data_IF_443525408914
#
_entry.id   IF_443525408914
#
_cell.length_a   1.000
_cell.length_b   1.000
_cell.length_c   1.000
_cell.angle_alpha   90.00
_cell.angle_beta   90.00
_cell.angle_gamma   90.00
#
_symmetry.space_group_name_H-M   'P 1'
#
loop_
_entity.id
_entity.type
_entity.pdbx_description
1 polymer ?
#
# COMPACT_ATOMS: atom_id res chain seq x y z
N UNK A 1 -12.41 -18.01 11.12
CA UNK A 1 -12.50 -18.33 10.16
C UNK A 1 -11.20 -18.72 9.48
N UNK A 2 -10.89 -19.24 8.26
CA UNK A 2 -9.28 -19.79 7.99
C UNK A 2 -8.52 -19.12 8.30
N UNK A 3 -7.60 -19.10 9.37
CA UNK A 3 -6.52 -17.85 9.84
C UNK A 3 -6.24 -17.10 8.25
N UNK A 4 -5.79 -17.52 7.27
CA UNK A 4 -5.79 -17.15 5.31
C UNK A 4 -6.73 -15.90 5.50
N UNK A 5 -8.08 -16.37 5.31
CA UNK A 5 -8.80 -15.61 5.30
C UNK A 5 -9.02 -14.12 5.04
N UNK A 6 -8.63 -14.01 6.78
CA UNK A 6 -8.99 -13.07 8.17
C UNK A 6 -7.57 -12.29 7.59
N UNK A 7 -6.43 -13.17 7.42
CA UNK A 7 -5.06 -12.41 6.96
C UNK A 7 -5.45 -11.31 5.67
N UNK A 8 -6.01 -12.07 4.62
CA UNK A 8 -6.41 -11.47 3.22
C UNK A 8 -7.61 -10.18 3.44
N UNK A 9 -8.45 -10.58 4.14
CA UNK A 9 -9.24 -9.57 4.74
C UNK A 9 -8.31 -8.13 5.16
N UNK A 10 -7.83 -8.64 6.09
CA UNK A 10 -6.52 -6.96 6.91
C UNK A 10 -6.00 -6.54 5.96
N UNK A 11 -5.02 -7.21 4.79
CA UNK A 11 -4.60 -6.99 3.84
C UNK A 11 -5.04 -5.61 2.84
N UNK A 12 -6.62 -6.06 2.36
CA UNK A 12 -7.61 -5.73 1.56
C UNK A 12 -7.72 -4.11 2.56
N UNK A 13 -8.33 -4.18 3.68
CA UNK A 13 -8.48 -3.52 4.42
C UNK A 13 -7.41 -2.44 4.85
N UNK A 14 -6.15 -2.71 4.83
CA UNK A 14 -5.14 -1.49 4.97
C UNK A 14 -5.02 -0.88 3.24
N UNK A 15 -4.78 -1.97 2.43
CA UNK A 15 -4.88 -0.98 0.79
C UNK A 15 -6.23 -0.12 0.79
N UNK A 16 -7.56 -0.79 1.39
CA UNK A 16 -8.57 0.49 1.40
C UNK A 16 -8.06 1.69 2.07
N UNK A 17 -7.64 1.53 3.49
CA UNK A 17 -7.34 2.73 4.39
C UNK A 17 -5.86 3.73 3.77
N UNK A 18 -5.40 3.32 2.67
CA UNK A 18 -4.89 4.11 2.29
C UNK A 18 -3.02 4.21 2.91
N UNK A 19 -3.39 3.88 4.04
CA UNK A 19 -1.92 4.41 4.95
C UNK A 19 -0.72 3.22 4.75
N UNK A 20 0.56 3.98 4.15
CA UNK A 20 1.35 2.95 3.79
C UNK A 20 1.99 2.57 5.50
N UNK A 21 2.14 3.28 6.33
CA UNK A 21 2.42 2.52 7.29
C UNK A 21 1.79 1.31 8.17
N UNK A 22 0.58 1.54 7.66
CA UNK A 22 -0.29 0.29 8.49
C UNK A 22 0.22 -0.88 7.26
N UNK A 23 0.58 -0.91 6.08
CA UNK A 23 0.36 -1.31 5.02
C UNK A 23 1.76 -2.08 5.52
N UNK A 24 2.80 -1.20 5.99
CA UNK A 24 4.41 -1.80 6.06
C UNK A 24 4.35 -2.26 7.49
N UNK A 25 3.54 -2.14 8.43
CA UNK A 25 3.46 -2.88 9.99
C UNK A 25 2.69 -4.29 9.38
N UNK A 26 2.18 -4.43 8.51
CA UNK A 26 1.14 -5.97 8.25
C UNK A 26 2.01 -6.61 7.73
N UNK A 27 3.35 -5.94 6.76
CA UNK A 27 4.45 -6.53 5.96
C UNK A 27 5.24 -7.56 7.02
N UNK A 28 5.63 -6.81 8.43
CA UNK A 28 6.29 -7.14 9.18
C UNK A 28 5.61 -8.31 9.37
N UNK A 29 4.40 -7.96 10.36
CA UNK A 29 3.62 -9.14 10.84
C UNK A 29 3.20 -9.97 9.93
N UNK A 30 3.46 -10.26 8.61
CA UNK A 30 3.07 -11.63 7.51
C UNK A 30 4.39 -12.35 7.40
N UNK A 31 5.62 -11.27 7.40
CA UNK A 31 7.36 -12.10 7.71
C UNK A 31 7.34 -12.98 8.96
N UNK A 32 6.84 -12.77 10.04
CA UNK A 32 6.41 -13.69 11.16
C UNK A 32 5.84 -14.94 11.66
N UNK A 33 4.49 -14.45 10.50
CA UNK A 33 3.25 -15.66 10.92
C UNK A 33 3.66 -16.87 10.12
N UNK A 34 3.42 -17.79 10.76
CA UNK A 34 4.07 -19.44 10.84
C UNK A 34 3.09 -20.08 10.26
N UNK A 35 1.55 -19.58 10.30
CA UNK A 35 0.11 -20.09 10.70
C UNK A 35 0.13 -20.30 8.74
N UNK A 36 0.46 -19.36 8.57
CA UNK A 36 0.07 -18.64 6.65
C UNK A 36 1.12 -19.96 6.35
N UNK A 37 0.55 -20.87 4.80
CA UNK A 37 1.73 -21.63 4.19
C UNK A 37 2.17 -20.14 3.31
N UNK A 38 3.83 -20.85 2.46
CA UNK A 38 4.91 -20.05 2.22
C UNK A 38 4.09 -19.22 0.98
N UNK A 39 3.43 -19.92 0.11
CA UNK A 39 2.80 -19.01 -1.11
C UNK A 39 2.10 -18.17 -0.53
N UNK A 40 0.97 -18.27 0.61
CA UNK A 40 -0.22 -17.25 0.12
C UNK A 40 0.29 -16.30 1.19
N UNK A 41 1.41 -16.45 1.90
CA UNK A 41 2.23 -15.36 2.94
C UNK A 41 3.02 -14.27 1.93
N UNK A 42 3.42 -15.08 0.60
CA UNK A 42 4.14 -14.27 -0.29
C UNK A 42 2.90 -13.18 -1.43
N UNK A 43 2.44 -14.32 -1.43
CA UNK A 43 0.87 -13.21 -2.21
C UNK A 43 0.49 -12.49 -1.56
N UNK A 44 -0.15 -12.70 -0.28
CA UNK A 44 -0.22 -11.53 0.76
C UNK A 44 0.82 -10.19 0.43
N UNK A 45 2.09 -10.86 1.00
CA UNK A 45 2.85 -9.53 0.96
C UNK A 45 3.30 -8.81 -0.08
N UNK A 46 3.06 -9.12 -1.47
CA UNK A 46 3.53 -9.14 -2.72
C UNK A 46 1.89 -8.14 -3.41
N UNK A 47 0.93 -8.22 -3.00
CA UNK A 47 0.13 -7.35 -2.48
C UNK A 47 -0.01 -6.15 -2.61
N UNK A 48 0.41 -5.91 -0.77
CA UNK A 48 1.09 -4.94 -0.03
C UNK A 48 1.98 -4.24 -0.52
N UNK A 49 3.11 -4.65 -1.20
CA UNK A 49 4.19 -4.36 -1.71
C UNK A 49 3.75 -3.15 -3.09
N UNK A 50 3.10 -3.87 -3.80
CA UNK A 50 2.20 -3.47 -5.63
C UNK A 50 1.76 -2.14 -4.59
N UNK A 51 0.48 -2.16 -3.70
CA UNK A 51 -0.02 -1.20 -3.18
C UNK A 51 0.87 -0.05 -2.67
N UNK A 52 1.57 -0.01 -1.73
CA UNK A 52 2.98 0.98 -1.32
C UNK A 52 3.30 1.69 -3.07
N UNK A 53 4.25 0.68 -3.89
CA UNK A 53 4.54 0.91 -4.85
C UNK A 53 4.06 2.15 -5.48
N UNK A 54 2.58 1.47 -5.71
CA UNK A 54 1.54 2.16 -6.70
C UNK A 54 1.17 4.07 -5.89
N UNK A 55 1.03 3.87 -4.62
CA UNK A 55 1.36 5.14 -3.85
C UNK A 55 2.12 5.82 -4.21
N UNK A 56 3.49 5.57 -3.87
CA UNK A 56 4.57 6.44 -3.96
C UNK A 56 4.66 6.59 -5.13
N UNK A 57 3.96 5.92 -6.25
CA UNK A 57 4.36 7.00 -7.67
C UNK A 57 2.80 7.95 -7.76
N UNK A 58 1.57 7.96 -7.28
CA UNK A 58 0.56 8.14 -7.44
C UNK A 58 0.94 9.74 -6.52
N UNK A 59 1.52 10.17 -5.79
CA UNK A 59 2.45 10.62 -4.65
C UNK A 59 3.07 12.21 -5.49
N UNK A 60 4.43 11.13 -6.48
CA UNK A 60 5.52 11.53 -7.30
C UNK A 60 4.60 12.44 -8.07
N UNK A 61 3.43 11.78 -8.70
CA UNK A 61 2.95 12.63 -10.01
C UNK A 61 2.18 13.51 -9.59
N UNK A 62 1.64 13.45 -8.65
CA UNK A 62 0.63 14.61 -7.80
C UNK A 62 1.46 15.71 -7.63
N UNK A 63 2.63 15.57 -6.76
CA UNK A 63 4.23 16.69 -7.11
C UNK A 63 4.20 17.34 -8.18
N UNK A 64 4.44 16.11 -8.65
CA UNK A 64 5.30 16.87 -10.30
C UNK A 64 3.97 17.53 -10.85
N UNK A 65 2.66 17.40 -10.89
CA UNK A 65 1.57 18.28 -11.56
C UNK A 65 1.41 19.28 -10.87
N UNK A 66 1.36 19.16 -9.29
CA UNK A 66 1.61 20.85 -8.35
C UNK A 66 2.85 21.62 -8.72
N UNK A 67 3.87 21.27 -8.84
CA UNK A 67 4.76 21.26 -9.67
C UNK A 67 4.79 22.27 -11.19
N UNK A 68 4.39 21.55 -11.71
CA UNK A 68 3.83 22.26 -13.44
C UNK A 68 2.66 23.37 -13.06
N UNK A 69 2.00 23.27 -12.04
CA UNK A 69 1.21 24.23 -12.24
C UNK A 69 1.42 25.42 -10.90
N UNK A 70 2.70 25.63 -10.44
CA UNK A 70 3.08 26.61 -10.08
C UNK A 70 4.63 27.19 -10.46
N UNK A 71 4.80 26.50 -11.76
CA UNK A 71 5.93 27.22 -12.51
C UNK A 71 5.28 28.09 -13.91
N UNK A 72 4.05 27.26 -13.87
CA UNK A 72 3.48 27.91 -15.36
C UNK A 72 3.12 29.22 -14.82
N UNK A 73 2.82 29.65 -13.97
CA UNK A 73 1.88 30.69 -13.77
C UNK A 73 1.10 31.20 -13.00
N UNK A 74 0.15 29.95 -12.55
CA UNK A 74 -1.14 29.76 -12.14
C UNK A 74 -1.75 30.64 -11.49
N UNK A 75 -2.59 31.33 -11.80
CA UNK A 75 -3.15 32.80 -11.08
C UNK A 75 -4.27 31.72 -10.28
N UNK A 76 -3.80 32.07 -8.41
CA UNK A 76 -4.49 32.02 -7.65
C UNK A 76 -5.89 32.71 -7.58
N UNK A 77 -6.96 32.58 -7.78
CA UNK A 77 -8.02 33.30 -7.44
C UNK A 77 -8.88 32.57 -6.17
#
# INVERSE_FOLDING_TARGET
>A
MKHRDEVFALVEAAIQNNVIREMNELLGQLSSDTELSREDRFAAQQRLRQAVFMRDREKEELAAQRHKWLTRGGIIK
#
